data_IF_865280290220
#
_entry.id   IF_865280290220
#
_cell.length_a   1.000
_cell.length_b   1.000
_cell.length_c   1.000
_cell.angle_alpha   90.00
_cell.angle_beta   90.00
_cell.angle_gamma   90.00
#
_symmetry.space_group_name_H-M   'P 1'
#
loop_
_entity.id
_entity.type
_entity.pdbx_description
1 polymer ?
#
# COMPACT_ATOMS: atom_id res chain seq x y z
N UNK A 1 17.21 0.61 -13.69
CA UNK A 1 16.90 2.17 -13.60
C UNK A 1 16.51 2.09 -12.48
N UNK A 2 16.71 2.58 -11.33
CA UNK A 2 16.02 2.99 -9.93
C UNK A 2 14.60 4.05 -10.08
N UNK A 3 13.55 3.09 -9.99
CA UNK A 3 12.69 4.52 -10.10
C UNK A 3 12.08 5.29 -9.26
N UNK A 4 12.90 5.60 -8.02
CA UNK A 4 12.90 6.47 -6.64
C UNK A 4 12.23 5.48 -5.92
N UNK A 5 12.78 4.16 -6.08
CA UNK A 5 12.23 2.67 -4.97
C UNK A 5 13.54 2.70 -4.11
N UNK A 6 13.22 3.77 -2.38
CA UNK A 6 13.79 3.26 -1.36
C UNK A 6 13.36 2.26 -0.40
N UNK A 7 13.97 1.42 0.19
CA UNK A 7 14.14 0.67 1.25
C UNK A 7 13.11 1.52 2.18
N UNK A 8 12.23 1.14 2.83
CA UNK A 8 11.68 1.42 4.27
C UNK A 8 12.14 0.64 5.27
N UNK A 9 12.85 1.22 6.31
CA UNK A 9 13.42 -0.06 7.49
C UNK A 9 12.24 -0.67 8.28
N UNK A 10 11.74 -1.78 9.08
CA UNK A 10 10.98 -2.16 9.35
C UNK A 10 10.57 -1.65 10.56
N UNK A 11 11.72 -1.00 11.17
CA UNK A 11 11.39 -0.14 12.63
C UNK A 11 10.31 1.23 12.03
N UNK A 12 10.59 1.85 10.95
CA UNK A 12 9.74 2.93 10.62
C UNK A 12 8.14 2.34 10.32
N UNK A 13 8.02 1.35 9.92
CA UNK A 13 7.16 0.77 9.32
C UNK A 13 6.02 0.70 10.38
N UNK A 14 7.05 -0.12 11.65
CA UNK A 14 6.47 -0.84 12.96
C UNK A 14 5.46 1.12 13.61
N UNK A 15 6.15 2.19 13.53
CA UNK A 15 6.20 3.18 14.09
C UNK A 15 4.66 3.74 13.18
N UNK A 16 4.75 3.82 12.49
CA UNK A 16 3.66 4.63 11.24
C UNK A 16 2.38 3.29 11.60
N UNK A 17 2.57 1.92 11.97
CA UNK A 17 1.27 1.51 12.25
C UNK A 17 1.22 1.63 13.71
N UNK A 18 1.94 1.74 14.72
CA UNK A 18 2.24 2.40 15.78
C UNK A 18 0.51 3.77 16.04
N UNK A 19 1.10 4.73 14.98
CA UNK A 19 0.31 6.44 14.97
C UNK A 19 -1.01 5.73 14.62
N UNK A 20 -1.25 4.56 13.30
CA UNK A 20 -2.32 4.68 12.76
C UNK A 20 -3.26 4.01 13.62
N UNK A 21 -2.67 2.80 14.04
CA UNK A 21 -3.61 2.51 14.93
C UNK A 21 -4.20 3.40 15.99
N UNK A 22 -3.31 4.25 16.43
CA UNK A 22 -3.51 5.03 17.69
C UNK A 22 -5.22 5.48 17.78
N UNK A 23 -5.24 6.35 16.23
CA UNK A 23 -6.45 7.03 15.79
C UNK A 23 -7.42 6.43 15.02
N UNK A 24 -7.54 5.00 14.36
CA UNK A 24 -8.19 4.32 13.52
C UNK A 24 -7.99 3.31 13.66
N UNK A 25 -9.69 2.35 13.83
CA UNK A 25 -9.69 1.26 13.51
C UNK A 25 -8.93 0.70 11.93
N UNK A 26 -7.80 0.71 12.09
CA UNK A 26 -7.04 0.22 10.40
C UNK A 26 -8.09 -0.85 9.84
N UNK A 27 -7.89 -2.02 10.83
CA UNK A 27 -9.10 -3.11 10.30
C UNK A 27 -10.19 -3.13 9.08
N UNK A 28 -10.95 -1.94 9.39
CA UNK A 28 -12.19 -0.88 9.24
C UNK A 28 -11.78 -0.80 7.88
N UNK A 29 -10.49 -0.72 7.34
CA UNK A 29 -10.18 0.01 6.15
C UNK A 29 -9.91 -0.90 4.71
N UNK A 30 -9.03 -0.82 3.63
CA UNK A 30 -8.08 -1.48 3.06
C UNK A 30 -6.98 -0.92 2.90
N UNK A 31 -6.11 -1.07 3.34
CA UNK A 31 -4.25 -0.92 3.35
C UNK A 31 -4.12 -0.86 2.07
N UNK A 32 -4.14 0.28 1.48
CA UNK A 32 -3.59 0.34 -0.26
C UNK A 32 -2.10 1.35 -0.24
N UNK A 33 -0.94 0.15 -0.68
CA UNK A 33 -0.12 0.82 -0.86
C UNK A 33 0.50 0.94 -2.21
N UNK A 34 0.67 2.18 -3.17
CA UNK A 34 0.46 2.30 -4.67
C UNK A 34 1.67 2.11 -5.01
N UNK A 35 2.82 2.45 -4.49
CA UNK A 35 4.41 2.79 -4.37
C UNK A 35 5.03 2.16 -3.98
N UNK A 36 4.48 0.55 -3.70
CA UNK A 36 5.15 -0.39 -2.77
C UNK A 36 6.18 -1.01 -2.71
N UNK A 37 6.96 -0.77 -3.77
CA UNK A 37 8.29 -1.49 -3.90
C UNK A 37 8.62 -3.08 -3.05
N UNK A 38 9.33 -3.26 -2.35
CA UNK A 38 9.46 -4.61 -1.92
C UNK A 38 8.39 -5.07 -1.10
N UNK A 39 7.02 -4.14 -0.35
CA UNK A 39 5.80 -4.03 -0.26
C UNK A 39 6.32 -4.38 1.46
N UNK A 40 7.37 -3.39 2.48
CA UNK A 40 7.13 -3.73 3.32
C UNK A 40 6.43 -3.21 4.08
N UNK A 41 5.34 -2.38 4.27
CA UNK A 41 4.19 -1.76 4.70
C UNK A 41 2.98 -2.76 4.77
N UNK A 42 3.06 -4.13 3.05
CA UNK A 42 2.24 -4.96 3.09
C UNK A 42 2.33 -6.44 3.84
N UNK A 43 3.56 -6.37 4.70
CA UNK A 43 4.00 -7.37 5.85
C UNK A 43 2.92 -7.40 6.89
N UNK A 44 2.04 -6.98 7.26
CA UNK A 44 1.49 -6.73 8.15
C UNK A 44 0.23 -7.57 7.94
N UNK A 45 -0.19 -8.37 9.13
CA UNK A 45 -1.36 -9.32 9.09
C UNK A 45 -2.51 -8.26 9.42
N UNK A 46 -3.15 -8.16 8.32
CA UNK A 46 -4.29 -7.16 7.76
C UNK A 46 -5.33 -7.85 6.88
N UNK A 47 -6.77 -8.07 7.23
CA UNK A 47 -8.10 -8.14 6.39
C UNK A 47 -7.96 -8.17 5.08
N UNK A 48 -7.63 -7.22 4.96
CA UNK A 48 -7.85 -6.48 3.18
C UNK A 48 -6.31 -5.91 3.10
N UNK A 49 -5.33 -6.11 1.93
CA UNK A 49 -4.22 -5.16 1.44
C UNK A 49 -4.15 -5.39 -0.12
N UNK A 50 -3.67 -4.01 -0.56
CA UNK A 50 -3.17 -3.68 -1.94
C UNK A 50 -2.05 -3.59 -1.90
N UNK A 51 -0.97 -4.13 -2.54
CA UNK A 51 -0.29 -3.39 -3.37
C UNK A 51 -0.04 -2.98 -4.80
N UNK A 52 0.04 -2.25 -5.37
CA UNK A 52 0.71 -1.74 -6.68
C UNK A 52 2.13 -1.12 -6.59
N UNK A 53 3.04 -1.65 -7.48
CA UNK A 53 3.92 -0.72 -8.30
C UNK A 53 4.16 -0.37 -9.64
N UNK A 54 5.11 0.55 -10.29
CA UNK A 54 5.48 0.86 -11.80
C UNK A 54 6.30 -0.41 -12.28
N UNK A 55 7.41 -1.13 -11.13
CA UNK A 55 7.92 -2.05 -11.42
C UNK A 55 7.33 -2.85 -11.73
N UNK A 56 7.58 -3.41 -12.73
CA UNK A 56 6.60 -5.15 -13.03
C UNK A 56 7.34 -6.14 -11.82
N UNK A 57 8.70 -5.66 -11.39
CA UNK A 57 8.95 -6.86 -10.79
C UNK A 57 9.09 -6.99 -8.92
N UNK A 58 8.22 -5.93 -8.74
CA UNK A 58 7.66 -5.49 -7.41
C UNK A 58 7.08 -6.98 -6.54
N UNK A 59 6.23 -7.80 -7.10
CA UNK A 59 5.20 -8.77 -6.88
C UNK A 59 4.02 -8.30 -6.93
N UNK A 60 3.58 -7.17 -7.22
CA UNK A 60 2.39 -6.87 -7.03
C UNK A 60 1.47 -6.20 -8.02
N UNK A 61 0.40 -5.22 -8.09
CA UNK A 61 -0.31 -5.10 -9.04
C UNK A 61 0.54 -3.92 -10.02
N UNK A 62 0.56 -4.40 -11.30
CA UNK A 62 1.62 -3.56 -12.15
C UNK A 62 0.95 -1.85 -12.47
N UNK A 63 0.75 -1.30 -11.81
CA UNK A 63 -0.40 0.00 -12.14
C UNK A 63 1.10 1.46 -12.05
N UNK A 64 0.91 2.23 -13.02
CA UNK A 64 0.95 3.44 -12.73
C UNK A 64 0.37 4.64 -11.77
N UNK A 65 0.77 4.62 -10.31
CA UNK A 65 -0.35 5.43 -9.64
C UNK A 65 -0.38 7.04 -9.79
N UNK A 66 0.45 7.69 -10.75
CA UNK A 66 0.75 9.12 -11.26
C UNK A 66 -0.48 9.43 -12.61
N UNK A 67 -0.46 7.80 -13.70
CA UNK A 67 -1.31 7.70 -15.08
C UNK A 67 -2.43 7.56 -14.32
N UNK A 68 -2.88 6.77 -13.64
CA UNK A 68 -4.05 5.96 -13.56
C UNK A 68 -4.31 5.79 -12.01
N UNK A 69 -4.51 6.68 -11.22
CA UNK A 69 -5.20 5.98 -9.97
C UNK A 69 -6.33 5.77 -9.34
N UNK A 70 -7.45 5.59 -10.56
CA UNK A 70 -8.90 4.84 -10.32
C UNK A 70 -8.75 3.83 -9.47
N UNK A 71 -9.95 3.61 -8.34
CA UNK A 71 -10.46 2.73 -7.69
C UNK A 71 -10.39 1.33 -7.98
N UNK A 72 -11.18 1.68 -9.64
CA UNK A 72 -11.58 0.09 -10.03
C UNK A 72 -10.08 -0.33 -10.83
N UNK A 73 -9.02 -0.06 -11.12
CA UNK A 73 -7.92 -0.38 -11.37
C UNK A 73 -7.37 -1.42 -9.89
N UNK A 74 -7.82 -1.17 -8.61
CA UNK A 74 -6.94 -1.90 -7.38
C UNK A 74 -8.47 -2.95 -7.23
N UNK A 75 -9.17 -2.92 -7.94
CA UNK A 75 -10.54 -3.72 -7.61
C UNK A 75 -11.13 -3.57 -6.87
N UNK A 76 -11.48 -1.89 -6.24
CA UNK A 76 -11.84 -1.30 -4.90
C UNK A 76 -12.95 -0.44 -5.67
N UNK A 77 -14.01 -0.75 -4.78
CA UNK A 77 -15.84 0.07 -4.84
C UNK A 77 -15.38 1.43 -4.59
N UNK A 78 -16.31 2.21 -5.04
CA UNK A 78 -15.98 3.80 -4.83
C UNK A 78 -16.60 4.14 -3.34
N UNK A 79 -17.04 3.25 -2.37
CA UNK A 79 -17.30 3.20 -0.91
C UNK A 79 -16.88 3.02 0.06
N UNK A 80 -15.89 1.59 -0.70
CA UNK A 80 -14.47 1.12 0.30
C UNK A 80 -13.55 1.81 1.00
N UNK A 81 -13.72 2.28 2.46
CA UNK A 81 -12.88 3.07 3.06
C UNK A 81 -11.31 2.31 2.95
N UNK A 82 -10.45 3.33 2.93
CA UNK A 82 -9.05 3.15 2.02
C UNK A 82 -7.90 3.87 3.62
N UNK A 83 -6.96 3.14 3.55
CA UNK A 83 -5.82 4.18 4.27
C UNK A 83 -4.53 3.82 3.58
#
# INVERSE_FOLDING_TARGET
>A
MNLGAYYTPPYLVDYAYKLLKKHVSIENYTLLDTACGNREFLKLKHPKKIGADIDPKCGALIINALANPKRENYGISQDEPLI
#
